data_IF_024285666881
#
_entry.id   IF_024285666881
#
_cell.length_a   1.000
_cell.length_b   1.000
_cell.length_c   1.000
_cell.angle_alpha   90.00
_cell.angle_beta   90.00
_cell.angle_gamma   90.00
#
_symmetry.space_group_name_H-M   'P 1'
#
loop_
_entity.id
_entity.type
_entity.pdbx_description
1 polymer ?
#
# COMPACT_ATOMS: atom_id res chain seq x y z
N UNK A 1 22.44 1.12 12.08
CA UNK A 1 22.53 1.13 10.77
C UNK A 1 22.24 0.02 9.45
N UNK A 2 21.16 -0.41 9.44
CA UNK A 2 20.86 -1.37 8.24
C UNK A 2 20.46 -0.77 6.89
N UNK A 3 21.69 -1.48 6.21
CA UNK A 3 21.31 -1.40 4.38
C UNK A 3 20.23 -1.87 4.05
N UNK A 4 19.07 -1.28 3.92
CA UNK A 4 17.99 -1.80 3.00
C UNK A 4 18.41 -2.31 1.80
N UNK A 5 18.60 -3.65 1.35
CA UNK A 5 18.49 -4.56 -0.01
C UNK A 5 17.27 -3.75 -0.65
N UNK A 6 17.77 -3.07 -1.46
CA UNK A 6 16.24 -2.59 -1.80
C UNK A 6 15.48 -3.41 -3.09
N UNK A 7 14.46 -4.34 -2.17
CA UNK A 7 13.29 -5.38 -2.93
C UNK A 7 12.70 -4.50 -4.33
N UNK A 8 12.76 -4.57 -5.16
CA UNK A 8 12.36 -4.43 -6.14
C UNK A 8 11.17 -4.41 -6.10
N UNK A 9 9.62 -3.27 -5.68
CA UNK A 9 8.25 -4.17 -5.77
C UNK A 9 7.84 -5.33 -6.81
N UNK A 10 6.89 -6.00 -6.22
CA UNK A 10 6.45 -7.07 -6.59
C UNK A 10 5.90 -6.51 -8.06
N UNK A 11 6.24 -7.10 -9.12
CA UNK A 11 5.47 -6.77 -10.18
C UNK A 11 3.87 -6.63 -10.07
N UNK A 12 3.98 -4.70 -9.82
CA UNK A 12 2.96 -4.27 -9.82
C UNK A 12 2.79 -3.69 -11.61
N UNK A 13 1.47 -4.30 -11.93
CA UNK A 13 1.35 -3.40 -13.49
C UNK A 13 1.40 -1.94 -13.33
N UNK A 14 2.22 -2.08 -14.07
CA UNK A 14 2.46 0.07 -14.31
C UNK A 14 1.34 0.80 -14.72
N UNK A 15 1.13 1.59 -14.44
CA UNK A 15 -0.22 2.17 -15.59
C UNK A 15 -0.34 2.23 -17.47
N UNK A 16 1.20 2.02 -17.69
CA UNK A 16 1.34 1.53 -19.40
C UNK A 16 1.30 0.08 -19.89
N UNK A 17 0.78 -0.63 -18.25
CA UNK A 17 0.62 -2.08 -19.01
C UNK A 17 -0.32 -2.90 -19.16
N UNK A 18 -1.34 -2.02 -19.58
CA UNK A 18 -2.80 -2.40 -20.31
C UNK A 18 -2.52 -4.17 -21.15
N UNK A 19 -2.58 -5.07 -20.79
CA UNK A 19 -2.88 -6.41 -21.08
C UNK A 19 -3.96 -6.91 -20.62
N UNK A 20 -5.35 -6.64 -20.53
CA UNK A 20 -6.05 -7.60 -20.73
C UNK A 20 -6.20 -8.50 -21.30
N UNK A 21 -5.82 -9.97 -21.56
CA UNK A 21 -5.75 -11.06 -22.29
C UNK A 21 -7.22 -11.66 -21.78
N UNK A 22 -7.96 -12.02 -22.64
CA UNK A 22 -9.33 -12.50 -22.49
C UNK A 22 -8.94 -14.17 -22.45
N UNK A 23 -7.47 -14.66 -22.78
CA UNK A 23 -7.64 -15.90 -23.29
C UNK A 23 -6.84 -16.89 -22.06
N UNK A 24 -7.27 -17.71 -21.12
CA UNK A 24 -6.52 -18.43 -20.58
C UNK A 24 -7.32 -20.07 -20.04
N UNK A 25 -6.91 -21.00 -20.67
CA UNK A 25 -7.12 -22.28 -20.35
C UNK A 25 -7.59 -22.96 -19.41
N UNK A 26 -8.42 -23.74 -18.99
CA UNK A 26 -8.91 -24.54 -17.64
C UNK A 26 -7.84 -25.62 -17.25
N UNK A 27 -6.65 -25.41 -16.91
CA UNK A 27 -6.08 -26.71 -16.10
C UNK A 27 -5.80 -25.72 -14.55
N UNK A 28 -5.02 -24.51 -14.48
CA UNK A 28 -4.29 -23.81 -13.54
C UNK A 28 -4.67 -22.56 -13.17
N UNK A 29 -5.67 -22.27 -11.95
CA UNK A 29 -6.33 -21.14 -12.02
C UNK A 29 -5.38 -20.33 -10.96
N UNK A 30 -4.02 -19.54 -11.85
CA UNK A 30 -3.30 -18.32 -10.64
C UNK A 30 -3.44 -17.34 -11.50
N UNK A 31 -4.82 -16.48 -11.54
CA UNK A 31 -5.51 -15.62 -11.77
C UNK A 31 -4.43 -14.57 -11.77
N UNK A 32 -3.41 -14.75 -12.11
CA UNK A 32 -2.21 -13.17 -12.59
C UNK A 32 -3.05 -11.70 -12.39
N UNK A 33 -4.41 -11.80 -11.67
CA UNK A 33 -5.06 -10.38 -11.59
C UNK A 33 -5.12 -9.85 -10.51
N UNK A 34 -4.57 -11.00 -9.18
CA UNK A 34 -4.74 -9.85 -7.85
C UNK A 34 -3.37 -9.71 -7.91
N UNK A 35 -3.33 -8.47 -7.13
CA UNK A 35 -1.86 -8.14 -6.27
C UNK A 35 -2.00 -9.25 -5.49
N UNK A 36 -0.64 -9.78 -4.74
CA UNK A 36 -0.11 -10.20 -4.09
C UNK A 36 -1.02 -9.81 -3.03
N UNK A 37 -1.41 -11.30 -2.34
CA UNK A 37 -2.13 -10.96 -0.82
C UNK A 37 -1.75 -9.97 0.20
N UNK A 38 -0.40 -9.58 -0.27
CA UNK A 38 0.07 -8.88 0.75
C UNK A 38 0.29 -7.60 0.33
N UNK A 39 0.12 -7.54 -0.63
CA UNK A 39 0.86 -6.61 -1.56
C UNK A 39 -0.51 -5.14 -1.35
N UNK A 40 -0.24 -4.04 -0.40
CA UNK A 40 -1.40 -3.07 0.51
C UNK A 40 -1.02 -2.13 0.63
N UNK A 41 -1.38 -1.08 0.90
CA UNK A 41 -1.15 0.21 1.14
C UNK A 41 0.03 0.23 2.58
N UNK A 42 -0.30 -0.47 3.31
CA UNK A 42 0.24 -0.37 4.53
C UNK A 42 2.31 -1.03 4.06
N UNK A 43 2.13 -2.08 3.41
CA UNK A 43 3.42 -2.46 2.54
C UNK A 43 4.33 -1.58 1.93
N UNK A 44 3.25 -1.29 1.19
CA UNK A 44 3.52 -0.16 0.12
C UNK A 44 4.56 1.25 0.89
N UNK A 45 3.74 1.80 1.98
CA UNK A 45 4.38 2.94 2.92
C UNK A 45 5.97 2.29 3.36
N UNK A 46 5.82 1.40 3.80
CA UNK A 46 7.26 0.56 4.81
C UNK A 46 8.12 0.12 3.74
N UNK A 47 7.76 -0.04 2.55
CA UNK A 47 8.79 -0.41 1.65
C UNK A 47 8.76 0.98 0.42
N UNK A 48 8.07 2.72 1.07
CA UNK A 48 8.44 3.59 -0.15
C UNK A 48 8.26 3.50 -1.41
N UNK A 49 7.26 2.40 -2.02
CA UNK A 49 6.50 2.41 -2.98
C UNK A 49 5.58 3.31 -3.15
N UNK A 50 6.04 4.80 -3.08
CA UNK A 50 4.70 5.84 -3.44
C UNK A 50 4.42 5.82 -4.46
N UNK A 51 4.88 5.61 -5.55
CA UNK A 51 4.23 5.49 -7.24
C UNK A 51 3.23 4.45 -6.92
N UNK A 52 3.45 3.20 -6.06
CA UNK A 52 2.08 2.58 -6.43
C UNK A 52 1.23 3.11 -5.01
N UNK A 53 1.28 3.45 -4.63
CA UNK A 53 0.16 3.95 -3.55
C UNK A 53 -1.34 4.71 -3.98
N UNK A 54 -0.40 5.24 -5.20
CA UNK A 54 -1.39 6.46 -5.93
C UNK A 54 -2.71 5.41 -6.28
N UNK A 55 -1.76 4.42 -7.23
CA UNK A 55 -2.83 2.93 -7.91
C UNK A 55 -3.52 2.18 -6.71
N UNK A 56 -2.73 1.71 -5.65
CA UNK A 56 -3.69 1.16 -4.42
C UNK A 56 -4.94 2.04 -3.84
N UNK A 57 -4.83 3.30 -3.81
CA UNK A 57 -5.33 4.23 -3.60
C UNK A 57 -6.24 4.66 -4.10
N UNK A 58 -6.48 4.43 -5.14
CA UNK A 58 -7.80 4.30 -6.36
C UNK A 58 -8.33 3.22 -6.29
N UNK A 59 -7.91 1.68 -5.60
CA UNK A 59 -8.72 0.24 -5.64
C UNK A 59 -9.65 0.91 -4.65
N UNK A 60 -10.75 -0.42 -4.24
CA UNK A 60 -11.53 -0.38 -3.32
C UNK A 60 -10.96 -0.59 -2.04
N UNK A 61 -10.10 0.25 -1.32
CA UNK A 61 -9.12 0.14 -0.24
C UNK A 61 -9.76 0.59 0.65
N UNK A 62 -9.28 -0.03 2.05
CA UNK A 62 -10.22 0.41 3.05
C UNK A 62 -8.85 1.36 3.92
N UNK A 63 -9.12 2.25 4.16
CA UNK A 63 -7.84 3.20 4.65
C UNK A 63 -7.42 2.97 6.18
N UNK A 64 -7.96 2.24 6.95
CA UNK A 64 -8.12 2.09 7.89
C UNK A 64 -7.48 0.46 8.64
N UNK A 65 -7.26 -0.09 7.18
CA UNK A 65 -6.58 -1.68 6.98
C UNK A 65 -5.31 -1.78 8.34
N UNK A 66 -4.94 -2.51 9.06
CA UNK A 66 -3.99 -2.60 10.00
C UNK A 66 -2.62 -3.22 9.40
N UNK A 67 -1.70 -3.31 9.67
CA UNK A 67 -0.38 -4.24 9.76
C UNK A 67 -0.39 -4.79 10.89
N UNK A 68 0.72 -6.00 11.01
CA UNK A 68 1.20 -6.75 12.07
C UNK A 68 1.54 -6.34 13.61
N UNK A 69 1.43 -4.68 13.35
CA UNK A 69 1.70 -3.53 14.43
C UNK A 69 0.87 -2.86 14.89
N UNK A 70 -0.96 -3.39 14.31
CA UNK A 70 -1.39 -2.19 14.57
C UNK A 70 -1.41 -1.06 14.20
N UNK A 71 -1.10 -0.47 13.00
CA UNK A 71 -0.75 0.69 12.57
C UNK A 71 -1.48 0.73 11.51
N UNK A 72 -2.33 1.88 11.22
CA UNK A 72 -2.90 2.20 10.35
C UNK A 72 -2.14 2.81 9.13
N UNK A 73 -2.61 2.98 7.71
CA UNK A 73 -1.71 3.60 6.89
C UNK A 73 -1.47 5.21 7.29
N UNK A 74 -2.24 5.89 7.95
CA UNK A 74 -2.37 6.64 8.35
C UNK A 74 -0.78 7.21 9.35
N UNK A 75 -0.98 6.38 10.49
CA UNK A 75 0.01 5.86 11.50
C UNK A 75 1.52 5.78 10.73
N UNK A 76 1.63 5.04 9.83
CA UNK A 76 2.90 4.65 9.00
C UNK A 76 3.37 5.73 7.61
N UNK A 77 2.59 7.02 7.62
CA UNK A 77 3.48 8.20 7.20
C UNK A 77 4.10 8.83 8.17
N UNK A 78 4.07 8.75 9.43
CA UNK A 78 4.60 9.49 10.68
C UNK A 78 5.89 8.66 10.34
N UNK A 79 6.53 7.58 9.80
CA UNK A 79 7.44 7.23 9.74
C UNK A 79 8.38 7.50 8.38
N UNK A 80 7.81 8.13 7.54
CA UNK A 80 7.78 7.87 5.91
C UNK A 80 9.16 9.70 6.14
N UNK A 81 10.08 9.52 5.74
CA UNK A 81 10.93 10.72 6.12
C UNK A 81 11.07 11.61 4.63
N UNK A 82 10.45 11.34 4.02
CA UNK A 82 10.17 12.34 2.94
C UNK A 82 8.90 13.24 3.47
N UNK A 83 8.76 14.31 3.52
CA UNK A 83 7.80 15.13 4.09
C UNK A 83 6.44 15.47 2.70
N UNK A 84 6.83 15.44 1.63
CA UNK A 84 6.02 15.50 0.55
C UNK A 84 5.34 14.38 -0.12
N UNK A 85 5.75 13.63 0.63
CA UNK A 85 5.62 12.01 0.23
C UNK A 85 4.69 11.83 1.37
N UNK A 86 5.10 11.65 2.76
CA UNK A 86 3.94 11.93 3.42
C UNK A 86 3.03 12.31 3.66
N UNK A 87 2.79 13.90 3.48
CA UNK A 87 1.53 14.71 3.43
C UNK A 87 0.89 14.19 2.08
N UNK A 88 1.58 14.00 1.18
CA UNK A 88 0.75 13.51 -0.02
C UNK A 88 -0.28 12.42 0.41
N UNK A 89 0.11 11.40 0.59
CA UNK A 89 -0.33 10.02 0.79
C UNK A 89 -1.08 9.96 2.39
N UNK A 90 -0.92 11.24 3.42
CA UNK A 90 -2.28 11.15 4.80
C UNK A 90 -3.27 11.87 4.36
N UNK A 91 -3.00 13.30 3.42
CA UNK A 91 -4.20 13.95 2.68
C UNK A 91 -4.96 13.20 1.53
N UNK A 92 -4.51 11.53 1.35
CA UNK A 92 -5.43 11.07 0.81
C UNK A 92 -6.09 10.16 0.92
N UNK A 93 -5.60 9.70 2.34
CA UNK A 93 -5.99 8.79 3.79
C UNK A 93 -7.07 9.29 3.95
N UNK A 94 -6.81 10.28 4.53
CA UNK A 94 -8.24 11.54 5.30
C UNK A 94 -9.32 11.67 4.23
N UNK A 95 -9.03 12.40 3.18
CA UNK A 95 -10.02 12.15 2.18
C UNK A 95 -11.04 11.01 2.01
N UNK A 96 -10.41 9.64 2.18
CA UNK A 96 -10.70 8.43 1.85
C UNK A 96 -11.84 8.04 3.17
N UNK A 97 -11.65 8.78 4.62
CA UNK A 97 -12.32 8.27 6.08
C UNK A 97 -11.09 7.89 6.47
N UNK A 98 -9.38 7.68 6.58
CA UNK A 98 -8.62 7.25 7.53
C UNK A 98 -9.01 7.64 9.13
N UNK A 99 -9.03 7.06 9.85
CA UNK A 99 -9.14 7.53 11.47
C UNK A 99 -8.19 7.47 11.69
N UNK A 100 -8.03 9.26 12.56
CA UNK A 100 -7.27 9.50 12.86
C UNK A 100 -7.17 9.10 14.95
N UNK A 101 -8.06 8.48 15.43
CA UNK A 101 -8.10 8.21 16.70
C UNK A 101 -7.97 6.64 16.73
N UNK A 102 -7.37 5.98 15.89
CA UNK A 102 -6.83 4.49 16.03
C UNK A 102 -5.24 4.88 16.42
N UNK A 103 -4.95 3.70 17.59
CA UNK A 103 -3.91 3.68 17.73
C UNK A 103 -3.02 2.16 17.61
N UNK A 104 -1.72 2.17 17.14
CA UNK A 104 -0.72 1.35 17.03
C UNK A 104 -1.20 0.09 18.57
N UNK A 105 -0.24 -0.80 18.23
CA UNK A 105 0.48 -1.37 19.86
C UNK A 105 0.63 -0.86 20.73
N UNK A 106 1.74 0.40 20.45
CA UNK A 106 2.38 1.13 21.15
C UNK A 106 1.09 2.36 22.03
N UNK A 107 -0.28 2.25 21.31
CA UNK A 107 -1.02 3.05 22.33
C UNK A 107 -0.67 4.40 21.63
N UNK A 108 -0.13 4.66 19.80
CA UNK A 108 0.40 5.88 19.81
C UNK A 108 -0.65 6.07 18.50
N UNK A 109 -1.33 6.85 18.23
CA UNK A 109 -2.26 7.75 17.26
C UNK A 109 -1.08 7.95 16.18
N UNK A 110 -1.71 8.96 15.14
CA UNK A 110 -1.10 9.49 13.83
C UNK A 110 -0.81 11.53 14.18
#
# INVERSE_FOLDING_TARGET
>A
MLVSSRLLPPAVPSPSMTVYDKNIDHKHQTNMTSLPKYFNVPFAIQHGYFRCIRYLLQLHYDPNERDGQLRTPLILCSYVENDRWSLSIAQNLLEKGAKIVLEDHARRNA
#
